data_IF_800240183554
#
_entry.id   IF_800240183554
#
_cell.length_a   1.000
_cell.length_b   1.000
_cell.length_c   1.000
_cell.angle_alpha   90.00
_cell.angle_beta   90.00
_cell.angle_gamma   90.00
#
_symmetry.space_group_name_H-M   'P 1'
#
loop_
_entity.id
_entity.type
_entity.pdbx_description
1 polymer ?
#
# COMPACT_ATOMS: atom_id res chain seq x y z
N UNK A 1 -16.62 25.16 23.67
CA UNK A 1 -16.32 24.73 23.38
C UNK A 1 -16.61 24.54 22.28
N UNK A 2 -16.54 24.63 22.60
CA UNK A 2 -16.38 24.47 21.66
C UNK A 2 -15.89 23.67 21.08
N UNK A 3 -15.57 24.11 20.87
CA UNK A 3 -15.43 24.01 20.30
C UNK A 3 -14.76 23.38 19.78
N UNK A 4 -14.02 23.13 19.71
CA UNK A 4 -13.16 23.15 19.51
C UNK A 4 -12.84 22.35 18.81
N UNK A 5 -13.34 21.97 19.17
CA UNK A 5 -13.41 21.27 17.97
C UNK A 5 -12.94 20.88 17.38
N UNK A 6 -12.91 21.30 17.22
CA UNK A 6 -13.55 20.69 16.33
C UNK A 6 -12.28 20.94 15.59
N UNK A 7 -11.52 21.20 15.60
CA UNK A 7 -11.12 20.49 14.60
C UNK A 7 -10.93 20.43 14.17
N UNK A 8 -11.06 19.70 14.85
CA UNK A 8 -10.41 19.42 14.52
C UNK A 8 -9.89 18.30 13.13
N UNK A 9 -10.27 18.20 13.49
CA UNK A 9 -10.61 17.96 13.14
C UNK A 9 -9.91 17.70 11.85
N UNK A 10 -9.85 18.03 11.70
CA UNK A 10 -9.51 18.23 10.80
C UNK A 10 -8.37 17.93 10.18
N UNK A 11 -7.93 17.51 10.68
CA UNK A 11 -7.26 17.20 10.67
C UNK A 11 -7.17 16.00 10.26
N UNK A 12 -7.78 15.79 10.35
CA UNK A 12 -7.98 14.97 10.11
C UNK A 12 -7.30 14.88 8.49
N UNK A 13 -7.24 14.83 8.42
CA UNK A 13 -7.14 15.16 7.44
C UNK A 13 -6.32 15.21 6.64
N UNK A 14 -5.93 15.52 6.59
CA UNK A 14 -4.89 15.86 6.57
C UNK A 14 -4.28 14.59 6.00
N UNK A 15 -4.62 14.17 5.62
CA UNK A 15 -4.79 13.27 5.48
C UNK A 15 -3.19 12.50 4.68
N UNK A 16 -2.07 12.08 4.99
CA UNK A 16 -1.29 11.69 4.65
C UNK A 16 -1.74 10.21 4.09
N UNK A 17 -2.10 9.81 2.81
CA UNK A 17 -2.12 8.40 2.85
C UNK A 17 -1.29 7.25 3.26
N UNK A 18 -0.01 7.93 2.34
CA UNK A 18 1.19 6.79 3.37
C UNK A 18 1.00 6.77 4.96
N UNK A 19 0.64 7.66 5.36
CA UNK A 19 0.46 7.66 7.30
C UNK A 19 -1.08 6.55 7.54
N UNK A 20 -1.88 7.25 6.48
CA UNK A 20 -3.09 6.09 6.89
C UNK A 20 -2.49 4.49 6.42
N UNK A 21 -1.92 4.53 5.51
CA UNK A 21 -1.54 3.22 5.30
C UNK A 21 -1.11 1.99 6.59
N UNK A 22 0.21 2.98 6.70
CA UNK A 22 1.16 2.62 7.89
C UNK A 22 0.38 1.84 9.21
N UNK A 23 -0.43 2.47 9.43
CA UNK A 23 -1.24 2.63 10.92
C UNK A 23 -2.22 1.66 10.40
N UNK A 24 -2.52 0.76 9.33
CA UNK A 24 -3.63 -0.11 9.25
C UNK A 24 -2.95 -1.57 9.47
N UNK A 25 -3.46 -2.30 10.29
CA UNK A 25 -2.95 -3.87 9.87
C UNK A 25 -3.79 -4.04 8.97
N UNK A 26 -2.24 -5.12 8.17
CA UNK A 26 -3.04 -6.31 6.90
C UNK A 26 -3.20 -7.23 7.17
N UNK A 27 -4.41 -8.05 5.93
CA UNK A 27 -5.03 -9.28 5.93
C UNK A 27 -4.17 -9.54 4.96
N UNK A 28 -3.06 -10.85 5.67
CA UNK A 28 -2.41 -11.68 4.58
C UNK A 28 -3.24 -12.26 3.52
N UNK A 29 -4.18 -13.10 3.63
CA UNK A 29 -5.23 -13.68 2.79
C UNK A 29 -5.47 -12.60 1.96
N UNK A 30 -6.23 -11.73 1.89
CA UNK A 30 -6.59 -10.42 1.68
C UNK A 30 -5.77 -10.04 0.28
N UNK A 31 -4.52 -10.00 1.13
CA UNK A 31 -3.30 -9.45 0.27
C UNK A 31 -2.90 -10.34 -1.07
N UNK A 32 -2.67 -11.81 -0.80
CA UNK A 32 -2.41 -12.29 -1.74
C UNK A 32 -3.21 -12.24 -2.64
N UNK A 33 -5.08 -12.70 -2.77
CA UNK A 33 -5.68 -12.06 -3.91
C UNK A 33 -5.32 -10.70 -4.38
N UNK A 34 -5.30 -9.67 -3.49
CA UNK A 34 -4.69 -8.64 -4.60
C UNK A 34 -3.31 -8.70 -5.05
N UNK A 35 -2.55 -8.93 -4.19
CA UNK A 35 -0.90 -8.99 -5.09
C UNK A 35 -1.20 -10.28 -6.70
N UNK A 36 -1.95 -11.12 -6.48
CA UNK A 36 -2.08 -12.28 -7.51
C UNK A 36 -2.59 -10.93 -8.82
N UNK A 37 -3.76 -10.44 -8.69
CA UNK A 37 -4.31 -9.68 -9.12
C UNK A 37 -3.71 -8.67 -9.87
N UNK A 38 -3.03 -8.03 -9.25
CA UNK A 38 -2.30 -6.24 -9.88
C UNK A 38 -1.19 -6.19 -9.78
N UNK A 39 -0.50 -7.02 -8.94
CA UNK A 39 1.39 -7.10 -8.55
C UNK A 39 2.05 -8.25 -9.06
N UNK A 40 1.93 -10.19 -9.34
CA UNK A 40 2.46 -10.58 -9.57
C UNK A 40 2.73 -10.65 -11.11
N UNK A 41 2.28 -9.91 -12.14
CA UNK A 41 2.35 -9.84 -13.81
C UNK A 41 3.85 -9.32 -13.79
N UNK A 42 4.41 -8.07 -13.00
CA UNK A 42 5.35 -7.65 -12.97
C UNK A 42 6.34 -8.09 -11.98
N UNK A 43 6.10 -8.42 -10.96
CA UNK A 43 6.95 -8.83 -9.63
C UNK A 43 7.05 -10.20 -9.43
N UNK A 44 6.52 -10.95 -10.39
CA UNK A 44 6.78 -12.16 -10.42
C UNK A 44 5.45 -13.28 -9.01
N UNK A 45 5.17 -14.82 -9.18
CA UNK A 45 4.28 -14.74 -8.33
C UNK A 45 4.69 -15.00 -6.65
N UNK A 46 5.62 -14.67 -6.36
CA UNK A 46 6.29 -15.03 -5.44
C UNK A 46 6.97 -13.83 -4.95
N UNK A 47 7.14 -12.70 -5.79
CA UNK A 47 7.58 -11.57 -5.57
C UNK A 47 9.15 -11.81 -5.50
N UNK A 48 9.68 -12.73 -6.53
CA UNK A 48 10.80 -12.92 -6.95
C UNK A 48 11.32 -11.86 -7.87
N UNK A 49 10.43 -10.93 -8.79
CA UNK A 49 10.93 -10.32 -9.77
C UNK A 49 11.02 -11.16 -11.25
N UNK A 50 10.51 -10.30 -12.03
CA UNK A 50 10.11 -10.91 -13.54
C UNK A 50 10.79 -9.12 -14.17
N UNK A 51 9.55 -8.29 -15.32
CA UNK A 51 9.64 -7.18 -15.36
C UNK A 51 10.06 -6.06 -14.46
N UNK A 52 9.55 -6.37 -13.49
CA UNK A 52 9.77 -5.33 -12.37
C UNK A 52 10.54 -5.65 -11.04
N UNK A 53 11.45 -5.01 -9.98
CA UNK A 53 12.13 -5.92 -9.26
C UNK A 53 11.65 -6.89 -8.32
N UNK A 54 12.61 -7.68 -7.69
CA UNK A 54 12.34 -8.58 -6.75
C UNK A 54 12.05 -7.71 -5.27
N UNK A 55 10.85 -8.06 -5.12
CA UNK A 55 10.25 -7.35 -3.73
C UNK A 55 9.58 -8.37 -2.52
N UNK A 56 9.85 -9.68 -2.71
CA UNK A 56 9.46 -10.88 -1.74
C UNK A 56 10.63 -10.52 -0.53
N UNK A 57 9.56 -10.49 0.70
CA UNK A 57 10.04 -10.01 2.08
C UNK A 57 10.63 -8.27 2.55
N UNK A 58 9.88 -7.89 1.20
CA UNK A 58 10.49 -6.05 1.50
C UNK A 58 9.75 -5.69 2.74
N UNK A 59 10.03 -5.18 3.06
CA UNK A 59 10.04 -4.14 4.80
C UNK A 59 9.61 -2.66 3.99
N UNK A 60 8.55 -2.58 3.42
CA UNK A 60 7.81 -1.17 2.92
C UNK A 60 8.13 -0.12 3.90
N UNK A 61 9.27 0.85 3.11
CA UNK A 61 9.20 2.25 3.73
C UNK A 61 8.26 3.22 3.50
N UNK A 62 8.23 4.40 3.67
CA UNK A 62 7.41 5.69 3.76
C UNK A 62 7.19 6.04 1.95
N UNK A 63 8.45 5.79 1.34
CA UNK A 63 8.52 5.69 0.27
C UNK A 63 8.62 4.67 -1.10
N UNK A 64 8.52 3.57 -0.15
CA UNK A 64 8.10 2.64 -1.35
C UNK A 64 6.05 2.62 -1.47
N UNK A 65 5.52 2.86 -0.28
CA UNK A 65 4.09 3.19 -0.05
C UNK A 65 3.96 4.32 -1.07
N UNK A 66 4.23 5.22 -1.08
CA UNK A 66 4.09 6.25 -1.82
C UNK A 66 4.61 6.02 -3.47
N UNK A 67 5.38 5.10 -3.75
CA UNK A 67 5.66 5.09 -5.11
C UNK A 67 4.55 3.39 -5.40
N UNK A 68 3.82 3.29 -4.96
CA UNK A 68 2.98 2.22 -5.37
C UNK A 68 1.29 2.86 -5.30
N UNK A 69 1.64 4.45 -4.73
CA UNK A 69 0.11 4.94 -4.94
C UNK A 69 0.32 5.75 -5.91
N UNK A 70 1.44 6.09 -6.57
CA UNK A 70 1.56 7.11 -7.41
C UNK A 70 1.96 6.86 -8.56
N UNK A 71 2.71 5.43 -8.20
CA UNK A 71 3.38 4.87 -9.67
C UNK A 71 4.52 5.19 -10.01
N UNK A 72 5.58 4.74 -11.15
CA UNK A 72 7.08 4.90 -11.48
C UNK A 72 6.76 4.26 -12.61
N UNK A 73 7.48 5.22 -13.30
CA UNK A 73 8.02 4.52 -14.88
C UNK A 73 6.82 3.92 -15.45
N UNK A 74 6.71 2.24 -16.17
CA UNK A 74 5.83 1.66 -16.07
C UNK A 74 4.99 0.85 -14.87
N UNK A 75 5.28 0.91 -13.93
CA UNK A 75 4.41 0.63 -12.66
C UNK A 75 3.39 1.35 -12.56
N UNK A 76 2.12 0.77 -12.70
CA UNK A 76 0.81 2.15 -12.72
C UNK A 76 0.67 2.25 -11.23
N UNK A 77 -0.01 3.77 -11.12
CA UNK A 77 -0.88 4.17 -9.77
C UNK A 77 -1.95 3.24 -9.05
N UNK A 78 -1.84 3.02 -8.12
CA UNK A 78 -2.76 2.21 -7.34
C UNK A 78 -3.63 3.23 -6.14
N UNK A 79 -3.35 4.25 -6.00
CA UNK A 79 -4.12 4.92 -4.99
C UNK A 79 -5.42 5.46 -5.33
N UNK A 80 -5.57 5.43 -6.87
CA UNK A 80 -7.58 6.04 -6.97
C UNK A 80 -8.00 4.14 -7.37
N UNK A 81 -6.96 3.12 -7.43
CA UNK A 81 -7.50 1.65 -7.84
C UNK A 81 -7.75 0.74 -6.73
N UNK A 82 -6.97 1.15 -5.29
CA UNK A 82 -6.81 0.12 -4.48
C UNK A 82 -7.14 1.13 -3.16
N UNK A 83 -8.21 0.77 -2.59
CA UNK A 83 -8.47 1.40 -1.19
C UNK A 83 -7.13 1.31 -0.12
N UNK A 84 -6.93 2.00 0.77
CA UNK A 84 -5.88 1.95 1.91
C UNK A 84 -5.49 1.03 2.90
N UNK A 85 -6.86 0.25 2.85
CA UNK A 85 -6.82 -0.93 3.45
C UNK A 85 -6.59 -2.42 2.60
N UNK A 86 -6.54 -1.94 1.13
CA UNK A 86 -5.97 -3.36 0.20
C UNK A 86 -4.99 -3.31 -0.04
N UNK A 87 -4.08 -2.10 -0.14
CA UNK A 87 -2.60 -1.89 -0.33
C UNK A 87 -2.03 -1.97 1.25
N UNK A 88 -2.63 -1.86 2.40
CA UNK A 88 -1.76 -2.60 3.53
C UNK A 88 -1.76 -4.10 3.42
N UNK A 89 -3.06 -4.29 2.83
CA UNK A 89 -3.35 -5.58 3.07
C UNK A 89 -2.16 -6.74 1.97
N UNK A 90 -1.49 -6.07 0.95
CA UNK A 90 -0.66 -6.43 0.22
C UNK A 90 0.79 -6.31 0.81
N UNK A 91 1.15 -5.42 1.45
CA UNK A 91 1.98 -5.03 1.77
C UNK A 91 2.54 -6.14 3.04
N UNK A 92 1.36 -6.54 3.96
CA UNK A 92 1.76 -7.71 4.56
C UNK A 92 1.87 -9.26 4.21
N UNK A 93 0.84 -9.18 2.87
CA UNK A 93 1.62 -10.56 2.23
C UNK A 93 2.30 -10.53 1.88
N UNK A 94 3.22 -9.79 0.86
CA UNK A 94 4.55 -9.18 0.40
C UNK A 94 5.66 -9.49 1.54
N UNK A 95 5.52 -9.33 2.68
CA UNK A 95 6.22 -9.53 3.88
C UNK A 95 6.26 -10.63 4.43
N UNK A 96 5.52 -11.35 4.01
CA UNK A 96 5.38 -13.25 4.00
C UNK A 96 6.08 -14.11 3.11
N UNK A 97 6.75 -13.60 2.17
CA UNK A 97 7.41 -14.02 0.58
C UNK A 97 8.72 -14.05 0.83
#
# INVERSE_FOLDING_TARGET
>A
MLFVLTLLACSGGDTDPVAAITALTGDTASGETLYTANCSSCHGAAGEGDIGPAIAGLDFSDGDISLVLNGEDAMPAFGDSLSDQDIADVIAYVGTL
#
